data_IF_996815081965
#
_entry.id   IF_996815081965
#
_cell.length_a   1.000
_cell.length_b   1.000
_cell.length_c   1.000
_cell.angle_alpha   90.00
_cell.angle_beta   90.00
_cell.angle_gamma   90.00
#
_symmetry.space_group_name_H-M   'P 1'
#
loop_
_entity.id
_entity.type
_entity.pdbx_description
1 polymer ?
#
# COMPACT_ATOMS: atom_id res chain seq x y z
N UNK A 1 6.58 -13.71 23.83
CA UNK A 1 5.14 -14.37 23.00
C UNK A 1 5.43 -13.60 22.15
N UNK A 2 5.12 -14.74 21.30
CA UNK A 2 3.96 -14.25 19.36
C UNK A 2 2.57 -13.54 20.13
N UNK A 3 2.53 -12.43 19.36
CA UNK A 3 0.58 -12.08 19.27
C UNK A 3 0.26 -13.26 18.54
N UNK A 4 0.02 -13.22 17.10
CA UNK A 4 0.02 -14.49 16.60
C UNK A 4 -0.13 -15.70 16.57
N UNK A 5 -1.26 -16.41 17.15
CA UNK A 5 -1.40 -17.85 17.22
C UNK A 5 -0.36 -18.96 16.28
N UNK A 6 0.22 -19.85 16.76
CA UNK A 6 0.61 -20.98 15.89
C UNK A 6 -0.28 -20.93 14.78
N UNK A 7 -1.45 -21.15 14.98
CA UNK A 7 -2.21 -21.43 13.80
C UNK A 7 -2.39 -20.39 12.94
N UNK A 8 -2.42 -19.10 13.51
CA UNK A 8 -2.45 -18.03 12.32
C UNK A 8 -1.05 -17.81 11.53
N UNK A 9 -0.06 -18.17 12.49
CA UNK A 9 1.13 -18.31 11.47
C UNK A 9 1.37 -19.64 10.59
N UNK A 10 0.87 -20.51 10.87
CA UNK A 10 0.35 -21.77 9.84
C UNK A 10 -0.58 -21.08 8.90
N UNK A 11 -1.68 -21.01 9.21
CA UNK A 11 -2.51 -20.26 7.81
C UNK A 11 -1.56 -19.28 7.21
N UNK A 12 -0.45 -18.00 7.44
CA UNK A 12 0.16 -17.26 6.44
C UNK A 12 1.16 -18.37 5.62
N UNK A 13 1.81 -18.90 6.32
CA UNK A 13 2.54 -19.93 5.65
C UNK A 13 2.22 -20.96 4.82
N UNK A 14 1.08 -21.38 4.66
CA UNK A 14 0.18 -22.07 3.96
C UNK A 14 -0.13 -21.44 2.83
N UNK A 15 -1.43 -20.46 3.34
CA UNK A 15 -2.13 -19.50 2.52
C UNK A 15 -1.30 -18.55 1.62
N UNK A 16 -0.42 -17.86 2.15
CA UNK A 16 0.02 -16.71 1.94
C UNK A 16 -0.33 -15.55 2.80
N UNK A 17 -1.68 -15.51 3.66
CA UNK A 17 -2.27 -14.55 4.05
C UNK A 17 -3.41 -14.68 5.90
N UNK A 18 -3.00 -14.12 6.27
CA UNK A 18 -3.82 -13.83 7.70
C UNK A 18 -5.14 -13.21 7.69
N UNK A 19 -6.21 -13.25 8.10
CA UNK A 19 -7.39 -12.50 7.90
C UNK A 19 -8.63 -13.21 8.99
N UNK A 20 -9.29 -12.10 9.25
CA UNK A 20 -9.49 -10.93 9.78
C UNK A 20 -8.45 -10.69 11.55
N UNK A 21 -7.93 -9.88 11.17
CA UNK A 21 -7.09 -9.17 12.82
C UNK A 21 -7.34 -7.81 13.41
N UNK A 22 -7.92 -8.07 14.74
CA UNK A 22 -8.47 -6.59 15.12
C UNK A 22 -7.50 -5.97 15.80
N UNK A 23 -7.57 -4.96 15.48
CA UNK A 23 -6.20 -3.89 15.38
C UNK A 23 -6.41 -2.57 16.25
N UNK A 24 -7.71 -1.94 15.66
CA UNK A 24 -8.40 -0.73 16.11
C UNK A 24 -9.64 -0.71 16.79
N UNK A 25 -10.13 0.18 17.12
CA UNK A 25 -11.70 0.56 17.35
C UNK A 25 -12.28 0.79 16.50
N UNK A 26 -13.58 1.03 16.45
CA UNK A 26 -14.06 1.76 15.55
C UNK A 26 -13.84 3.05 15.32
N UNK A 27 -13.64 3.71 16.74
CA UNK A 27 -13.72 4.95 17.00
C UNK A 27 -12.45 5.09 15.98
N UNK A 28 -11.68 4.68 16.72
CA UNK A 28 -9.83 5.16 16.12
C UNK A 28 -9.63 4.88 14.59
N UNK A 29 -10.79 4.02 13.80
CA UNK A 29 -10.85 3.96 12.24
C UNK A 29 -11.90 4.96 11.44
N UNK A 30 -12.37 5.48 12.97
CA UNK A 30 -13.54 6.67 12.49
C UNK A 30 -12.47 7.75 12.43
N UNK A 31 -12.02 7.97 13.23
CA UNK A 31 -11.08 9.61 13.83
C UNK A 31 -10.23 9.64 12.56
N UNK A 32 -9.55 8.20 11.90
CA UNK A 32 -8.50 8.35 10.55
C UNK A 32 -9.38 8.76 9.18
N UNK A 33 -10.45 8.08 9.04
CA UNK A 33 -11.47 8.70 8.19
C UNK A 33 -11.66 9.97 8.25
N UNK A 34 -12.07 10.49 9.18
CA UNK A 34 -12.36 11.94 9.18
C UNK A 34 -11.06 13.00 8.96
N UNK A 35 -10.25 12.40 9.53
CA UNK A 35 -8.52 13.08 9.15
C UNK A 35 -8.43 12.73 7.83
N UNK A 36 -8.44 11.88 6.91
CA UNK A 36 -8.41 11.83 5.48
C UNK A 36 -9.27 12.66 4.51
N UNK A 37 -10.61 13.10 5.45
CA UNK A 37 -11.20 14.07 4.43
C UNK A 37 -11.47 15.57 4.82
N UNK A 38 -10.48 15.51 6.63
CA UNK A 38 -10.42 16.99 6.44
C UNK A 38 -8.74 17.73 5.17
N UNK A 39 -7.90 16.20 5.36
CA UNK A 39 -6.82 16.52 4.55
C UNK A 39 -7.11 16.86 2.78
N UNK A 40 -8.38 16.18 2.22
CA UNK A 40 -8.53 15.80 1.19
C UNK A 40 -9.34 17.42 0.71
N UNK A 41 -10.29 17.88 2.19
CA UNK A 41 -10.86 19.40 2.26
C UNK A 41 -9.95 20.24 1.91
N UNK A 42 -8.57 20.03 2.71
CA UNK A 42 -7.73 21.25 2.62
C UNK A 42 -6.64 21.18 1.12
N UNK A 43 -6.26 20.33 1.08
CA UNK A 43 -5.57 19.87 -0.05
C UNK A 43 -6.09 19.17 -1.55
N UNK A 44 -7.48 19.17 -1.57
CA UNK A 44 -8.24 18.55 -2.86
C UNK A 44 -7.50 17.81 -3.78
N UNK A 45 -6.11 18.03 -4.40
CA UNK A 45 -5.73 17.40 -5.30
C UNK A 45 -3.84 16.39 -4.92
N UNK A 46 -4.32 16.50 -3.76
CA UNK A 46 -3.22 15.82 -2.74
C UNK A 46 -3.62 14.14 -2.70
N UNK A 47 -4.57 13.85 -2.28
CA UNK A 47 -5.31 12.30 -1.96
C UNK A 47 -6.15 12.30 -3.34
N UNK A 48 -5.85 12.21 -4.31
CA UNK A 48 -6.14 11.69 -5.88
C UNK A 48 -5.64 10.29 -6.38
N UNK A 49 -6.03 10.25 -7.65
CA UNK A 49 -5.27 8.76 -7.37
C UNK A 49 -3.95 8.47 -8.03
N UNK A 50 -3.56 9.66 -8.19
CA UNK A 50 -1.52 9.95 -7.89
C UNK A 50 -1.21 10.05 -6.52
N UNK A 51 -1.80 11.00 -5.82
CA UNK A 51 -1.17 11.51 -4.52
C UNK A 51 -1.54 10.48 -3.24
N UNK A 52 -1.95 9.22 -3.21
CA UNK A 52 -2.47 8.67 -2.18
C UNK A 52 -1.44 7.73 -1.68
N UNK A 53 -0.34 8.31 -1.78
CA UNK A 53 1.01 7.35 -0.99
C UNK A 53 1.35 8.26 -0.29
N UNK A 54 2.06 7.67 0.85
CA UNK A 54 3.02 8.27 1.98
C UNK A 54 2.02 9.05 2.93
N UNK A 55 0.60 9.44 2.67
CA UNK A 55 -0.16 9.95 3.30
C UNK A 55 0.18 10.28 4.97
N UNK A 56 0.44 8.95 5.07
CA UNK A 56 1.02 8.85 6.82
C UNK A 56 2.09 9.96 7.23
N UNK A 57 2.86 10.75 6.65
CA UNK A 57 4.01 11.75 6.70
C UNK A 57 3.44 12.79 6.84
N UNK A 58 1.81 13.28 6.60
CA UNK A 58 1.23 14.26 6.58
C UNK A 58 0.19 14.28 7.28
N UNK A 59 -0.08 12.84 8.04
CA UNK A 59 -1.21 12.71 9.14
C UNK A 59 -0.50 12.23 10.18
N UNK A 60 -0.63 12.81 11.31
CA UNK A 60 -0.31 12.59 12.42
C UNK A 60 -0.99 10.49 12.71
N UNK A 61 -2.47 10.99 12.81
CA UNK A 61 -3.63 9.58 12.95
C UNK A 61 -3.05 8.41 12.13
N UNK A 62 -2.60 8.29 11.10
CA UNK A 62 -2.31 7.18 10.11
C UNK A 62 -0.56 7.05 10.27
N UNK A 63 0.06 8.29 10.76
CA UNK A 63 1.45 7.74 11.30
C UNK A 63 0.95 6.84 12.49
N UNK A 64 0.44 7.16 13.57
CA UNK A 64 0.25 6.80 14.43
C UNK A 64 -0.43 5.19 14.27
N UNK A 65 -1.41 4.66 13.48
CA UNK A 65 -2.07 3.81 13.17
C UNK A 65 -0.99 2.64 12.46
N UNK A 66 0.31 3.56 11.76
CA UNK A 66 1.89 2.82 11.23
C UNK A 66 2.35 2.74 12.59
N UNK A 67 2.30 3.17 13.50
CA UNK A 67 3.15 2.31 14.91
C UNK A 67 2.25 1.81 15.81
N UNK A 68 1.58 1.25 15.34
CA UNK A 68 0.25 0.89 16.23
C UNK A 68 0.46 -0.15 17.20
N UNK A 69 0.89 -0.68 18.58
CA UNK A 69 1.17 -1.81 19.04
C UNK A 69 0.88 -3.32 18.40
N UNK A 70 -0.59 -3.19 18.35
CA UNK A 70 -1.16 -4.58 17.89
C UNK A 70 -1.14 -4.61 16.17
N UNK A 71 -0.61 -4.41 15.45
CA UNK A 71 -0.60 -4.16 14.37
C UNK A 71 1.17 -4.72 14.18
N UNK A 72 2.32 -3.73 15.07
CA UNK A 72 3.87 -4.28 14.69
C UNK A 72 4.07 -5.40 15.82
N UNK A 73 3.29 -5.78 16.84
CA UNK A 73 3.30 -7.20 17.24
C UNK A 73 2.48 -8.49 16.33
N UNK A 74 1.75 -8.28 15.82
CA UNK A 74 1.06 -9.11 14.86
C UNK A 74 2.43 -9.42 13.40
N UNK A 75 2.98 -8.32 13.33
CA UNK A 75 4.52 -8.31 11.66
C UNK A 75 5.13 -8.73 12.80
N UNK A 76 5.74 -8.55 14.26
CA UNK A 76 6.89 -8.97 14.57
C UNK A 76 6.88 -10.85 14.66
N UNK A 77 5.52 -11.14 14.61
CA UNK A 77 5.38 -12.73 14.58
C UNK A 77 6.21 -13.12 13.40
N UNK A 78 5.67 -12.66 11.89
CA UNK A 78 6.19 -12.76 10.46
C UNK A 78 7.39 -12.71 10.74
N UNK A 79 8.38 -11.22 10.90
CA UNK A 79 9.30 -10.93 9.96
C UNK A 79 10.79 -10.53 11.00
N UNK A 80 10.48 -10.61 12.65
CA UNK A 80 11.11 -10.67 13.65
C UNK A 80 10.68 -8.95 14.10
N UNK A 81 11.42 -8.62 15.38
CA UNK A 81 11.71 -7.78 16.11
C UNK A 81 12.20 -6.62 15.71
N UNK A 82 13.01 -6.21 14.81
CA UNK A 82 13.49 -5.25 13.81
C UNK A 82 12.69 -5.12 12.75
N UNK A 83 11.96 -3.94 13.08
CA UNK A 83 11.20 -3.53 11.62
C UNK A 83 11.01 -1.96 10.94
N UNK A 84 11.34 -1.68 9.98
CA UNK A 84 11.31 -0.57 9.21
C UNK A 84 10.19 -0.55 8.63
N UNK A 85 9.09 0.78 8.26
CA UNK A 85 8.43 1.01 7.38
C UNK A 85 8.95 1.61 5.94
N UNK A 86 8.42 1.83 4.42
CA UNK A 86 8.80 1.81 3.63
C UNK A 86 7.29 2.56 2.87
N UNK A 87 6.40 2.17 3.07
CA UNK A 87 5.60 3.34 1.71
C UNK A 87 4.17 2.73 2.38
N UNK A 88 3.34 3.34 2.52
CA UNK A 88 1.94 3.43 2.82
C UNK A 88 1.05 3.73 1.35
N UNK A 89 0.13 3.51 1.37
CA UNK A 89 -1.29 3.87 0.13
C UNK A 89 -2.59 4.36 0.88
N UNK A 90 -3.15 4.86 0.38
CA UNK A 90 -5.03 4.90 0.12
C UNK A 90 -4.98 4.18 -0.68
N UNK A 91 -6.49 3.37 -0.39
CA UNK A 91 -7.20 2.77 -1.49
C UNK A 91 -8.94 3.10 -1.06
N UNK A 92 -9.20 4.53 -1.99
CA UNK A 92 -10.16 4.87 -1.46
C UNK A 92 -11.00 4.25 -2.82
N UNK A 93 -12.24 3.81 -2.60
CA UNK A 93 -13.41 3.71 -3.37
C UNK A 93 -14.22 4.42 -3.17
N UNK A 94 -14.93 5.60 -4.12
CA UNK A 94 -15.97 6.35 -3.78
C UNK A 94 -17.78 5.32 -4.35
N UNK A 95 -18.74 6.09 -3.07
CA UNK A 95 -19.76 5.12 -4.08
C UNK A 95 -19.58 5.07 -5.82
N UNK A 96 -20.07 3.87 -6.77
CA UNK A 96 -20.74 3.87 -7.17
C UNK A 96 -19.01 4.01 -8.45
N UNK A 97 -17.85 4.16 -7.97
CA UNK A 97 -16.79 4.19 -8.46
C UNK A 97 -16.68 3.03 -9.50
N UNK A 98 -16.25 3.04 -10.57
CA UNK A 98 -15.10 2.01 -11.59
C UNK A 98 -14.15 1.47 -11.31
N UNK A 99 -13.50 1.76 -10.52
CA UNK A 99 -12.29 2.04 -9.85
C UNK A 99 -11.77 0.61 -8.91
N UNK A 100 -11.19 -0.03 -9.76
CA UNK A 100 -10.60 -1.54 -9.11
C UNK A 100 -9.68 -1.78 -9.38
N UNK A 101 -8.74 -2.58 -8.80
CA UNK A 101 -7.41 -3.05 -8.58
C UNK A 101 -7.27 -4.29 -9.22
N UNK A 102 -6.29 -4.73 -10.58
CA UNK A 102 -6.29 -5.90 -11.12
C UNK A 102 -5.56 -6.98 -10.35
N UNK A 103 -5.58 -8.23 -10.39
CA UNK A 103 -4.87 -8.87 -9.66
C UNK A 103 -3.35 -9.09 -9.87
N UNK A 104 -2.73 -9.13 -8.75
CA UNK A 104 -0.93 -8.56 -8.75
C UNK A 104 -0.21 -9.37 -7.87
N UNK A 105 0.92 -9.26 -8.13
CA UNK A 105 2.14 -9.45 -6.73
C UNK A 105 2.96 -8.71 -6.64
N UNK A 106 2.43 -7.56 -5.30
CA UNK A 106 3.51 -6.53 -4.56
C UNK A 106 4.89 -7.10 -5.01
N UNK A 107 5.45 -8.01 -5.24
CA UNK A 107 7.02 -7.92 -4.95
C UNK A 107 7.35 -8.18 -6.41
N UNK A 108 6.76 -8.55 -7.31
CA UNK A 108 6.99 -8.13 -8.66
C UNK A 108 7.50 -6.73 -9.05
N UNK A 109 6.97 -5.81 -8.43
CA UNK A 109 7.16 -4.42 -9.01
C UNK A 109 7.94 -3.67 -7.92
N UNK A 110 8.01 -3.88 -6.39
CA UNK A 110 8.70 -3.02 -5.67
C UNK A 110 9.91 -2.83 -5.47
N UNK A 111 10.73 -3.61 -5.51
CA UNK A 111 11.70 -4.15 -5.64
C UNK A 111 12.79 -4.70 -4.54
N UNK A 112 12.07 -4.56 -3.25
CA UNK A 112 12.53 -5.04 -1.80
C UNK A 112 13.18 -6.55 -1.99
N UNK A 113 13.88 -6.70 -1.40
CA UNK A 113 15.20 -7.99 -1.64
C UNK A 113 15.84 -8.42 -0.29
N UNK A 114 15.49 -9.50 0.69
CA UNK A 114 14.91 -10.20 0.22
C UNK A 114 13.43 -10.23 0.50
N UNK A 115 12.60 -11.12 0.43
CA UNK A 115 10.92 -11.09 0.36
C UNK A 115 10.59 -11.30 1.95
N UNK A 116 11.57 -10.71 2.82
CA UNK A 116 11.29 -10.55 4.63
C UNK A 116 10.59 -9.19 4.79
N UNK A 117 9.41 -9.36 4.57
CA UNK A 117 8.33 -8.30 4.31
C UNK A 117 7.36 -8.97 4.33
N UNK A 118 6.02 -7.71 4.61
CA UNK A 118 5.00 -7.88 4.73
C UNK A 118 4.02 -6.66 4.58
N UNK A 119 2.45 -6.88 3.51
CA UNK A 119 1.77 -5.83 3.65
C UNK A 119 0.99 -6.15 4.54
N UNK A 120 0.30 -4.87 5.86
CA UNK A 120 -0.57 -4.90 6.27
C UNK A 120 -1.57 -3.74 5.63
N UNK A 121 -3.00 -4.43 5.45
CA UNK A 121 -4.46 -3.80 4.92
C UNK A 121 -5.41 -3.52 5.72
N UNK A 122 -5.22 -2.26 6.45
CA UNK A 122 -6.29 -2.26 7.17
C UNK A 122 -7.25 -1.24 6.84
N UNK A 123 -8.34 -1.69 7.68
CA UNK A 123 -9.67 -1.30 7.08
C UNK A 123 -10.33 -0.32 8.00
N UNK A 124 -10.22 1.33 7.59
CA UNK A 124 -10.61 2.61 7.84
C UNK A 124 -12.67 2.56 7.85
N UNK A 125 -12.90 1.67 7.17
CA UNK A 125 -14.75 1.54 6.87
C UNK A 125 -14.78 0.23 6.97
N UNK A 126 -15.93 -0.34 6.89
CA UNK A 126 -16.70 -1.91 6.57
C UNK A 126 -15.76 -1.89 5.07
N UNK A 127 -15.40 -3.13 4.78
CA UNK A 127 -14.85 -3.65 3.54
C UNK A 127 -15.58 -5.25 3.27
N UNK A 128 -16.50 -5.61 2.18
CA UNK A 128 -17.00 -6.59 1.79
C UNK A 128 -17.33 -6.71 0.46
N UNK A 129 -17.46 -7.62 0.02
CA UNK A 129 -18.11 -7.76 -1.48
C UNK A 129 -18.81 -6.78 -1.91
N UNK A 130 -19.83 -6.22 -1.64
CA UNK A 130 -21.01 -5.34 -2.41
C UNK A 130 -20.04 -3.95 -2.51
N UNK A 131 -18.62 -3.67 -1.66
CA UNK A 131 -17.74 -2.10 -1.78
C UNK A 131 -16.70 -2.54 -2.21
N UNK A 132 -16.74 -3.69 -2.80
CA UNK A 132 -15.12 -4.20 -3.22
C UNK A 132 -14.07 -4.70 -2.70
N UNK A 133 -14.13 -5.21 -1.56
CA UNK A 133 -13.33 -6.03 -0.76
C UNK A 133 -12.21 -6.38 -1.58
N UNK A 134 -11.02 -6.39 -0.99
CA UNK A 134 -10.02 -7.27 -1.32
C UNK A 134 -10.21 -8.84 -1.97
N UNK A 135 -9.55 -9.54 -2.57
CA UNK A 135 -10.24 -10.49 -2.69
C UNK A 135 -8.37 -11.09 -3.08
N UNK A 136 -8.05 -12.59 -2.22
CA UNK A 136 -6.88 -12.79 -2.88
C UNK A 136 -6.76 -14.88 -2.99
N UNK A 137 -5.85 -15.19 -3.47
CA UNK A 137 -5.52 -16.35 -4.39
C UNK A 137 -4.63 -16.75 -3.35
N UNK A 138 -5.43 -17.97 -2.29
CA UNK A 138 -4.63 -18.70 -1.39
C UNK A 138 -3.11 -19.89 -2.33
N UNK A 139 -1.98 -19.73 -1.87
CA UNK A 139 -0.88 -20.40 -1.97
C UNK A 139 -0.31 -19.87 -3.47
N UNK A 140 -0.84 -19.01 -3.65
CA UNK A 140 -0.33 -18.07 -4.67
C UNK A 140 1.12 -17.69 -4.48
N UNK A 141 1.30 -17.28 -2.99
CA UNK A 141 2.98 -16.41 -2.87
C UNK A 141 3.78 -18.06 -2.84
N UNK A 142 3.77 -19.02 -3.34
CA UNK A 142 4.53 -19.90 -3.43
C UNK A 142 5.65 -19.80 -4.74
N UNK A 143 5.00 -18.92 -5.65
CA UNK A 143 5.37 -18.76 -6.76
C UNK A 143 5.26 -17.52 -7.95
N UNK A 144 5.71 -16.61 -8.00
CA UNK A 144 5.73 -15.86 -8.91
C UNK A 144 5.35 -15.86 -9.89
N UNK A 145 4.02 -15.01 -10.40
CA UNK A 145 3.54 -14.82 -11.51
C UNK A 145 4.16 -14.09 -12.72
N UNK A 146 3.72 -14.53 -13.91
CA UNK A 146 4.18 -13.61 -14.85
C UNK A 146 2.69 -12.47 -15.21
N UNK A 147 3.17 -11.29 -15.60
CA UNK A 147 2.35 -10.34 -15.36
C UNK A 147 2.38 -9.62 -16.41
N UNK A 148 1.35 -9.17 -17.06
CA UNK A 148 0.94 -8.38 -18.03
C UNK A 148 0.97 -6.72 -17.63
N UNK A 149 0.98 -5.67 -18.32
CA UNK A 149 1.00 -4.13 -18.04
C UNK A 149 -0.10 -3.80 -19.08
N UNK A 150 -1.73 -3.73 -19.03
CA UNK A 150 -2.65 -3.37 -19.48
C UNK A 150 -3.16 -1.95 -18.69
N UNK A 151 -2.79 -0.96 -18.79
CA UNK A 151 -3.38 0.44 -18.84
C UNK A 151 -4.42 0.29 -19.28
N UNK A 152 -5.65 0.81 -17.75
CA UNK A 152 -7.44 1.08 -17.89
C UNK A 152 -7.24 2.01 -16.51
N UNK A 153 -7.75 3.20 -17.19
CA UNK A 153 -8.64 4.24 -16.30
C UNK A 153 -9.08 3.83 -15.17
N UNK A 154 -9.99 2.65 -14.90
CA UNK A 154 -10.86 2.41 -13.92
C UNK A 154 -9.65 1.51 -13.54
N UNK A 155 -8.30 1.06 -13.51
CA UNK A 155 -7.77 0.23 -12.37
C UNK A 155 -6.98 1.36 -11.75
N UNK A 156 -6.40 1.15 -10.54
CA UNK A 156 -6.06 1.89 -9.21
C UNK A 156 -4.88 1.87 -9.25
N UNK A 157 -4.07 0.48 -9.89
CA UNK A 157 -2.62 0.09 -10.10
C UNK A 157 -1.82 0.94 -11.31
N UNK A 158 -0.92 2.05 -11.00
CA UNK A 158 0.02 3.04 -12.20
C UNK A 158 0.28 2.64 -13.31
N UNK A 159 0.57 0.99 -13.38
CA UNK A 159 0.96 0.57 -14.63
C UNK A 159 -0.22 -0.29 -15.20
N UNK A 160 -1.37 -1.27 -14.55
CA UNK A 160 -2.51 -1.90 -15.01
C UNK A 160 -1.29 -3.15 -15.18
N UNK A 161 -0.80 -3.50 -13.94
CA UNK A 161 -0.09 -4.78 -13.38
C UNK A 161 -1.13 -5.72 -13.33
N UNK A 162 -1.28 -7.00 -14.22
CA UNK A 162 -1.89 -7.95 -14.23
C UNK A 162 -1.29 -9.74 -14.34
N UNK A 163 -2.18 -10.17 -13.43
CA UNK A 163 -1.98 -11.91 -13.38
C UNK A 163 -3.32 -12.17 -14.05
N UNK A 164 -2.94 -12.69 -15.14
CA UNK A 164 -3.78 -13.21 -16.03
C UNK A 164 -4.37 -14.74 -15.54
N UNK A 165 -5.68 -15.16 -15.88
CA UNK A 165 -5.99 -16.61 -15.80
C UNK A 165 -5.95 -17.03 -14.49
N UNK A 166 -6.91 -16.21 -13.25
CA UNK A 166 -6.54 -16.66 -11.88
C UNK A 166 -7.80 -16.86 -11.68
N UNK A 167 -8.11 -18.15 -11.12
CA UNK A 167 -8.75 -19.01 -10.91
C UNK A 167 -9.88 -18.22 -9.69
N UNK A 168 -11.44 -17.75 -10.30
CA UNK A 168 -12.62 -16.84 -9.39
C UNK A 168 -12.79 -17.95 -8.53
N UNK A 169 -12.88 -19.53 -8.51
CA UNK A 169 -13.31 -20.15 -7.59
C UNK A 169 -12.79 -20.17 -6.50
N UNK A 170 -11.18 -20.21 -6.57
CA UNK A 170 -9.89 -20.34 -5.75
C UNK A 170 -9.84 -19.16 -4.89
N UNK A 171 -10.11 -17.96 -5.48
CA UNK A 171 -9.88 -16.79 -5.06
C UNK A 171 -11.01 -16.55 -4.02
N UNK A 172 -10.16 -16.22 -2.66
CA UNK A 172 -11.01 -15.42 -1.44
C UNK A 172 -11.31 -14.54 -1.20
N UNK A 173 -12.81 -13.89 -0.64
CA UNK A 173 -12.87 -12.81 -0.54
C UNK A 173 -12.54 -12.00 0.82
N UNK A 174 -11.50 -11.27 1.15
CA UNK A 174 -11.50 -11.03 2.61
C UNK A 174 -11.90 -9.52 3.29
N UNK A 175 -12.93 -10.08 3.74
CA UNK A 175 -14.29 -9.16 4.08
C UNK A 175 -13.46 -8.85 5.85
N UNK A 176 -13.62 -7.88 6.27
CA UNK A 176 -13.23 -6.50 7.08
C UNK A 176 -14.43 -5.33 7.91
N UNK A 177 -14.37 -5.69 9.22
CA UNK A 177 -14.75 -4.44 9.78
C UNK A 177 -14.36 -3.51 10.20
N UNK A 178 -14.31 -2.12 10.21
CA UNK A 178 -13.39 -1.27 10.59
C UNK A 178 -13.11 -1.29 12.09
N UNK A 179 -11.49 -1.31 11.23
CA UNK A 179 -10.30 -1.75 12.99
C UNK A 179 -10.08 -2.92 12.76
N UNK A 180 -10.16 -3.99 11.84
CA UNK A 180 -9.51 -5.01 11.31
C UNK A 180 -8.72 -4.63 10.16
N UNK A 181 -7.65 -6.09 10.26
CA UNK A 181 -6.63 -6.01 9.53
C UNK A 181 -6.59 -7.03 8.73
N UNK A 182 -6.14 -7.18 7.29
CA UNK A 182 -5.22 -7.95 6.91
C UNK A 182 -3.73 -7.78 7.03
N UNK A 183 -3.00 -9.55 6.92
CA UNK A 183 -1.06 -8.98 6.83
C UNK A 183 -1.39 -10.29 5.73
N UNK A 184 -0.39 -9.94 4.40
CA UNK A 184 -0.41 -10.73 3.26
C UNK A 184 1.05 -10.55 2.65
N UNK A 185 1.25 -11.97 2.60
CA UNK A 185 2.53 -11.93 1.90
C UNK A 185 2.92 -11.54 0.66
N UNK A 186 4.16 -10.59 -0.08
CA UNK A 186 3.90 -9.58 -0.88
C UNK A 186 4.05 -10.77 -2.48
N UNK A 187 4.11 -12.25 -2.11
CA UNK A 187 3.71 -12.58 -3.64
C UNK A 187 2.67 -13.25 -3.64
N UNK A 188 1.44 -13.26 -3.05
CA UNK A 188 0.28 -13.56 -3.16
C UNK A 188 -0.47 -12.95 -4.10
N UNK A 189 -1.31 -13.43 -4.76
CA UNK A 189 -2.26 -12.33 -6.14
C UNK A 189 -3.62 -12.24 -5.41
N UNK A 190 -3.39 -10.77 -4.83
CA UNK A 190 -4.48 -10.38 -5.03
C UNK A 190 -5.18 -8.91 -6.03
N UNK A 191 -5.95 -8.77 -5.75
CA UNK A 191 -6.77 -7.65 -6.10
C UNK A 191 -8.51 -7.19 -5.64
N UNK A 192 -9.39 -6.23 -6.10
CA UNK A 192 -10.53 -6.35 -5.70
C UNK A 192 -11.43 -5.19 -6.88
N UNK A 193 -12.41 -5.56 -6.53
CA UNK A 193 -14.12 -5.28 -7.59
C UNK A 193 -14.04 -3.92 -7.16
N UNK A 194 -15.14 -3.39 -8.28
CA UNK A 194 -15.73 -2.17 -7.96
C UNK A 194 -16.43 -1.74 -6.44
N UNK A 195 -16.96 -0.30 -6.07
CA UNK A 195 -17.46 -0.11 -4.96
C UNK A 195 -18.89 0.13 -5.50
N UNK A 196 -20.04 -0.86 -5.12
CA UNK A 196 -21.26 -0.80 -6.01
C UNK A 196 -22.36 0.01 -4.77
N UNK A 197 -21.99 0.00 -3.49
CA UNK A 197 -22.31 0.54 -2.25
C UNK A 197 -22.05 1.88 -2.41
N UNK A 198 -23.33 2.51 -1.28
CA UNK A 198 -23.76 3.62 -1.15
C UNK A 198 -22.61 4.62 0.05
N UNK A 199 -22.15 4.10 0.31
CA UNK A 199 -20.47 4.62 1.18
C UNK A 199 -18.87 4.64 0.49
N UNK A 200 -18.13 5.37 0.93
CA UNK A 200 -17.08 5.16 0.88
C UNK A 200 -16.33 3.67 0.94
N UNK A 201 -15.64 3.02 0.74
CA UNK A 201 -14.63 2.27 1.52
C UNK A 201 -13.36 3.04 1.09
N UNK A 202 -12.94 2.53 2.21
CA UNK A 202 -11.59 3.27 2.59
C UNK A 202 -10.36 1.99 3.24
N UNK A 203 -9.39 1.92 2.40
CA UNK A 203 -8.58 1.18 3.26
C UNK A 203 -7.15 1.35 3.21
N UNK A 204 -6.42 1.52 4.26
CA UNK A 204 -4.91 2.19 4.64
C UNK A 204 -4.29 1.17 4.63
N UNK A 205 -3.12 1.35 3.78
CA UNK A 205 -2.06 0.04 3.48
C UNK A 205 -0.76 0.46 3.60
N UNK A 206 -0.54 -0.38 4.96
CA UNK A 206 1.18 -0.12 5.26
C UNK A 206 1.55 -1.37 4.15
N UNK A 207 2.41 -0.64 3.34
CA UNK A 207 2.57 -1.33 2.04
C UNK A 207 3.80 -2.48 2.24
N UNK A 208 4.83 -2.00 3.03
CA UNK A 208 5.97 -2.77 3.17
C UNK A 208 6.21 -2.01 4.58
N UNK A 209 6.11 -3.45 5.47
CA UNK A 209 6.32 -3.54 6.96
C UNK A 209 8.13 -4.29 6.72
N UNK A 210 9.22 -4.35 6.49
CA UNK A 210 10.11 -4.87 5.99
C UNK A 210 11.08 -4.74 7.58
N UNK A 211 11.93 -6.64 6.77
CA UNK A 211 13.04 -6.48 8.17
C UNK A 211 14.29 -5.74 7.42
N UNK A 212 15.05 -5.48 8.55
CA UNK A 212 16.19 -4.41 8.50
C UNK A 212 17.12 -4.82 7.34
N UNK A 213 17.33 -6.16 7.15
CA UNK A 213 18.02 -6.86 6.43
C UNK A 213 17.93 -6.68 4.37
N UNK A 214 16.39 -6.28 4.43
CA UNK A 214 15.59 -6.01 3.11
C UNK A 214 16.57 -4.65 2.86
N UNK A 215 16.86 -4.65 1.08
CA UNK A 215 17.35 -3.91 0.57
C UNK A 215 16.37 -3.17 -0.57
N UNK A 216 16.44 -1.88 -1.22
CA UNK A 216 15.96 -1.61 -2.07
C UNK A 216 16.75 -1.92 -3.39
N UNK A 217 16.29 -2.39 -4.27
CA UNK A 217 16.53 -2.78 -5.36
C UNK A 217 16.66 -2.24 -7.09
N UNK A 218 15.81 -1.32 -6.67
CA UNK A 218 14.97 -0.47 -8.29
C UNK A 218 15.31 0.64 -8.36
N UNK A 219 15.56 1.48 -6.94
CA UNK A 219 15.51 2.78 -6.85
C UNK A 219 16.09 3.18 -5.68
N UNK A 220 15.51 4.33 -4.81
CA UNK A 220 15.78 4.97 -3.67
C UNK A 220 14.59 4.98 -3.13
N UNK A 221 14.59 4.69 -1.65
CA UNK A 221 13.71 4.83 -0.37
C UNK A 221 13.99 4.64 1.03
N UNK A 222 13.66 6.17 1.63
CA UNK A 222 13.68 6.18 2.99
C UNK A 222 12.85 5.20 3.72
N UNK A 223 12.93 5.24 4.92
CA UNK A 223 12.37 4.38 5.75
C UNK A 223 12.25 5.34 7.52
N UNK A 224 10.90 4.70 7.96
CA UNK A 224 11.02 4.71 9.29
C UNK A 224 11.26 3.93 10.04
N UNK A 225 11.82 3.75 11.45
CA UNK A 225 12.03 2.40 12.08
C UNK A 225 10.76 2.55 13.19
N UNK A 226 10.17 1.51 12.66
CA UNK A 226 8.42 1.10 13.34
C UNK A 226 9.25 0.42 14.73
N UNK A 227 9.83 -0.38 14.61
CA UNK A 227 10.30 -1.41 15.89
C UNK A 227 11.74 -2.00 15.88
N UNK A 228 12.32 -1.62 16.82
CA UNK A 228 13.82 -2.45 17.33
C UNK A 228 14.69 -1.57 16.47
N UNK A 229 15.80 -2.17 16.44
CA UNK A 229 16.78 -1.73 15.78
C UNK A 229 17.18 -1.80 14.08
N UNK A 230 18.12 -0.66 13.34
CA UNK A 230 18.32 -1.13 11.91
C UNK A 230 20.14 -1.06 12.48
N UNK A 231 20.13 -2.34 11.91
CA UNK A 231 21.55 -3.10 12.40
C UNK A 231 21.93 -2.86 10.98
N UNK A 232 21.22 -2.83 10.00
CA UNK A 232 21.75 -2.98 8.57
C UNK A 232 22.07 -1.75 7.70
N UNK A 233 21.85 -0.69 8.04
CA UNK A 233 21.70 0.90 7.31
C UNK A 233 21.14 0.95 5.92
N UNK A 234 20.84 -0.02 5.24
CA UNK A 234 20.07 -0.10 4.25
C UNK A 234 19.69 0.88 3.33
N UNK A 235 18.88 2.09 4.14
CA UNK A 235 17.95 2.52 3.79
C UNK A 235 18.50 4.12 4.34
N UNK A 236 18.00 5.31 3.91
CA UNK A 236 18.11 6.74 4.86
C UNK A 236 16.73 6.77 5.63
N UNK A 237 16.66 7.19 7.05
CA UNK A 237 16.65 6.72 8.11
C UNK A 237 15.13 8.39 8.17
N UNK A 238 13.74 8.31 7.96
CA UNK A 238 13.42 9.30 8.16
C UNK A 238 12.43 9.62 9.70
N UNK A 239 11.91 10.54 10.30
CA UNK A 239 11.56 10.72 11.35
C UNK A 239 10.10 10.73 10.90
N UNK A 240 9.52 10.42 12.06
CA UNK A 240 7.80 10.41 12.04
C UNK A 240 7.44 11.84 12.44
N UNK A 241 6.00 11.88 11.34
CA UNK A 241 5.35 13.11 11.43
C UNK A 241 4.44 13.69 12.90
N UNK A 242 4.54 14.56 13.49
CA UNK A 242 3.97 15.25 14.45
C UNK A 242 3.22 16.39 14.28
N UNK A 243 3.24 16.83 13.42
CA UNK A 243 1.60 17.86 12.78
C UNK A 243 1.12 17.60 11.30
N UNK A 244 0.05 17.60 11.57
CA UNK A 244 -0.50 17.40 10.26
C UNK A 244 -0.57 18.74 9.54
N UNK A 245 -0.39 18.20 8.65
CA UNK A 245 0.54 18.89 7.22
C UNK A 245 1.19 19.92 7.19
N UNK A 246 2.37 19.78 8.22
CA UNK A 246 3.46 20.94 8.22
C UNK A 246 3.83 20.75 6.94
N UNK A 247 4.41 22.41 6.30
CA UNK A 247 5.52 22.37 5.20
C UNK A 247 6.69 21.27 4.78
N UNK A 248 7.37 21.34 6.24
CA UNK A 248 8.31 20.18 6.41
C UNK A 248 7.79 18.71 5.84
N UNK A 249 6.64 18.29 6.57
CA UNK A 249 6.41 16.91 6.74
C UNK A 249 5.65 16.90 4.48
N UNK A 250 5.22 18.01 4.23
CA UNK A 250 4.42 18.10 2.65
C UNK A 250 5.86 17.87 1.53
N UNK A 251 6.64 18.84 2.25
CA UNK A 251 8.11 18.77 1.04
C UNK A 251 8.51 17.43 1.63
N UNK A 252 8.75 16.71 2.49
CA UNK A 252 9.00 15.27 2.76
C UNK A 252 8.46 14.54 1.89
N UNK A 253 7.18 13.79 2.01
CA UNK A 253 5.99 13.22 1.15
C UNK A 253 6.33 13.64 -0.11
N UNK A 254 6.52 14.30 -0.80
CA UNK A 254 6.91 14.98 -2.24
C UNK A 254 8.39 13.84 -2.59
N UNK A 255 9.26 14.02 -2.18
CA UNK A 255 10.47 13.32 -2.10
C UNK A 255 10.42 11.93 -1.97
N UNK A 256 9.42 11.73 -1.16
CA UNK A 256 9.04 9.98 -0.81
C UNK A 256 8.70 9.46 -2.02
N UNK A 257 7.43 10.28 -2.49
CA UNK A 257 6.52 9.99 -3.88
C UNK A 257 7.13 9.61 -5.20
N UNK A 258 8.36 10.91 -5.35
CA UNK A 258 8.99 11.19 -6.27
C UNK A 258 9.94 9.81 -6.22
N UNK A 259 10.66 9.12 -5.65
CA UNK A 259 11.29 8.11 -5.55
C UNK A 259 10.41 7.00 -5.71
N UNK A 260 9.51 6.62 -5.32
CA UNK A 260 8.19 5.70 -5.70
C UNK A 260 8.31 5.64 -6.77
N UNK A 261 7.68 6.88 -7.25
CA UNK A 261 7.56 6.91 -9.09
C UNK A 261 8.38 6.76 -9.88
N UNK A 262 9.92 6.40 -9.33
CA UNK A 262 11.05 6.48 -9.89
C UNK A 262 11.09 4.55 -9.71
N UNK A 263 10.52 3.85 -8.79
CA UNK A 263 10.43 2.50 -8.51
C UNK A 263 9.71 2.03 -9.46
N UNK A 264 8.44 2.61 -9.55
CA UNK A 264 7.29 1.52 -10.22
C UNK A 264 7.18 1.69 -11.53
N UNK A 265 8.09 2.76 -12.19
CA UNK A 265 8.01 2.81 -13.56
C UNK A 265 9.92 2.33 -14.10
N UNK A 266 10.68 2.36 -12.88
CA UNK A 266 12.11 1.68 -13.19
C UNK A 266 11.29 -0.13 -14.13
N UNK A 267 11.92 -0.08 -15.24
CA UNK A 267 12.15 -1.41 -16.86
C UNK A 267 10.26 -1.28 -17.30
N UNK A 268 9.71 -0.18 -17.13
CA UNK A 268 8.51 0.13 -17.74
C UNK A 268 8.90 0.40 -19.40
N UNK A 269 8.48 -0.37 -20.28
CA UNK A 269 8.59 -0.28 -22.34
C UNK A 269 8.15 1.07 -22.22
N UNK A 270 6.93 1.59 -21.96
CA UNK A 270 6.59 2.91 -22.31
C UNK A 270 7.10 3.96 -21.98
N UNK A 271 8.51 3.91 -20.61
CA UNK A 271 8.61 5.02 -20.61
C UNK A 271 10.29 5.21 -20.80
N UNK A 272 10.33 5.12 -22.30
CA UNK A 272 11.32 5.31 -22.98
C UNK A 272 11.36 6.48 -24.23
N UNK A 273 9.89 6.79 -23.82
CA UNK A 273 9.36 7.64 -24.55
C UNK A 273 9.80 8.93 -23.71
N UNK A 274 9.95 10.74 -24.33
CA UNK A 274 10.83 11.18 -24.12
C UNK A 274 9.87 12.12 -22.56
N UNK A 275 11.03 12.55 -21.99
CA UNK A 275 10.39 13.28 -20.67
C UNK A 275 9.55 13.98 -20.60
N UNK A 276 8.38 14.62 -19.80
CA UNK A 276 7.49 15.42 -19.44
C UNK A 276 8.02 16.79 -19.62
N UNK A 277 9.50 16.93 -19.69
CA UNK A 277 10.71 17.97 -19.70
C UNK A 277 10.96 18.22 -21.06
N UNK A 278 10.72 17.15 -22.37
CA UNK A 278 10.95 17.48 -23.64
C UNK A 278 9.55 17.97 -24.29
N UNK A 279 8.60 17.71 -23.73
CA UNK A 279 7.14 18.08 -24.12
C UNK A 279 7.15 19.62 -23.98
N UNK A 280 7.98 20.30 -23.02
CA UNK A 280 7.53 22.35 -22.51
C UNK A 280 7.99 22.73 -23.78
N UNK A 281 8.73 22.46 -24.76
CA UNK A 281 9.89 23.07 -25.91
C UNK A 281 9.25 23.16 -26.76
N UNK A 282 8.04 22.62 -27.36
CA UNK A 282 7.29 22.45 -28.62
C UNK A 282 6.29 23.56 -28.63
N UNK A 283 6.00 24.18 -27.97
CA UNK A 283 4.58 25.05 -28.42
C UNK A 283 5.43 26.88 -28.15
N UNK A 284 5.87 27.21 -29.34
CA UNK A 284 5.88 28.49 -29.99
C UNK A 284 4.98 28.99 -31.26
N UNK A 285 3.52 29.35 -31.13
CA UNK A 285 3.74 29.78 -32.44
C UNK A 285 4.39 30.51 -33.07
N UNK A 286 4.98 30.31 -34.35
CA UNK A 286 5.42 31.31 -34.54
C UNK A 286 3.99 32.46 -35.32
N UNK A 287 3.88 33.73 -34.64
CA UNK A 287 3.47 34.62 -35.78
C UNK A 287 4.29 35.18 -36.56
N UNK A 288 3.20 35.20 -37.57
CA UNK A 288 3.97 36.00 -39.34
C UNK A 288 2.42 36.33 -39.20
#
# INVERSE_FOLDING_TARGET
>A
MTYLSSNQLKQYEDQGYISPIEVLSSSEALEAREEIELIEKKMPNEIDKSGRYNVHLISPKLDSIVHNSKILDAVESIIGKNILVCSTTLFIKNPNEQGFVSYHQDAKYIGLEPHNWVTAWVALTDSNENNGCMKMWPKSHLNIKDHNEKFNEGNLLTRGQTVENVPEDEVKSIELKAGQMSLHHPRVVHGSGINKSNDRRIGFVIQSYIGTNVKQTLGKNSVQVARGEDNYHHHEIINRTNALMSEESILLRKKENDYLQEIFYKGCLLYTSPSPRDLSTSRMPSSA
#
